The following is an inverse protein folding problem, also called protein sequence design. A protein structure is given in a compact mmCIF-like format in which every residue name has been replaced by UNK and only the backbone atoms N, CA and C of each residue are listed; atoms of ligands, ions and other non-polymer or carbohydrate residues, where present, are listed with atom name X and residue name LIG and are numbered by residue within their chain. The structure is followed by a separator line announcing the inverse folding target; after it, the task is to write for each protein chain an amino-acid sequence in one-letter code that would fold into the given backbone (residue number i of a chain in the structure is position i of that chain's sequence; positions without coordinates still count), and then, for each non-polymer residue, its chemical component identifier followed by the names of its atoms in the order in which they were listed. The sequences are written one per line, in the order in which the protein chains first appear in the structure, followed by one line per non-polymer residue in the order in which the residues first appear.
data_IF_369650318552
#
_entry.id   IF_369650318552
#
_cell.length_a   1.000
_cell.length_b   1.000
_cell.length_c   1.000
_cell.angle_alpha   90.00
_cell.angle_beta   90.00
_cell.angle_gamma   90.00
#
_symmetry.space_group_name_H-M   'P 1'
#
loop_
_entity.id
_entity.type
_entity.pdbx_description
1 polymer ?
#
# COMPACT_ATOMS: atom_id res chain seq x y z
N UNK A 1 -23.38 66.30 -24.86
CA UNK A 1 -22.20 66.25 -25.29
C UNK A 1 -21.64 66.56 -23.77
N UNK A 2 -21.22 64.85 -22.83
CA UNK A 2 -20.22 64.30 -22.98
C UNK A 2 -20.82 62.97 -21.95
N UNK A 3 -21.13 62.13 -22.72
CA UNK A 3 -21.12 60.60 -21.96
C UNK A 3 -20.06 59.59 -22.00
N UNK A 4 -18.92 60.47 -22.12
CA UNK A 4 -17.95 59.19 -22.89
C UNK A 4 -17.33 58.98 -22.06
N UNK A 5 -17.52 59.08 -20.29
CA UNK A 5 -16.07 58.55 -19.30
C UNK A 5 -16.54 57.08 -18.68
N UNK A 6 -17.14 56.70 -19.40
CA UNK A 6 -17.67 55.52 -18.76
C UNK A 6 -17.14 53.83 -19.30
N UNK A 7 -15.95 54.22 -20.29
CA UNK A 7 -15.18 53.24 -21.08
C UNK A 7 -14.17 52.77 -20.27
N UNK A 8 -13.86 52.81 -18.83
CA UNK A 8 -12.53 52.09 -18.76
C UNK A 8 -12.58 50.95 -18.35
N UNK A 9 -12.46 49.71 -19.58
CA UNK A 9 -12.21 48.86 -19.74
C UNK A 9 -11.49 48.33 -19.00
N UNK A 10 -11.54 47.08 -17.58
CA UNK A 10 -10.85 46.09 -16.73
C UNK A 10 -9.90 45.03 -17.80
N UNK A 11 -8.43 45.65 -17.82
CA UNK A 11 -8.02 44.63 -18.27
C UNK A 11 -7.24 44.02 -16.78
N UNK A 12 -7.52 43.10 -16.62
CA UNK A 12 -7.49 41.54 -15.41
C UNK A 12 -6.04 41.26 -16.24
N UNK A 13 -5.01 41.58 -15.92
CA UNK A 13 -3.70 41.07 -16.51
C UNK A 13 -3.60 39.57 -15.91
N UNK A 14 -4.29 38.42 -16.44
CA UNK A 14 -3.78 36.75 -15.90
C UNK A 14 -2.56 37.15 -16.44
N UNK A 15 -1.52 37.56 -15.77
CA UNK A 15 -0.28 36.82 -15.97
C UNK A 15 0.05 35.53 -15.28
N UNK A 16 0.11 34.14 -16.77
CA UNK A 16 0.64 32.99 -16.89
C UNK A 16 1.34 33.25 -16.45
N UNK A 17 1.94 32.57 -15.49
CA UNK A 17 3.37 32.43 -14.73
C UNK A 17 3.71 31.11 -15.61
N UNK A 18 4.63 30.95 -16.04
CA UNK A 18 5.16 29.35 -16.25
C UNK A 18 6.11 29.64 -15.46
N UNK A 19 6.42 27.90 -14.89
CA UNK A 19 7.35 27.09 -13.93
C UNK A 19 8.53 27.25 -14.56
N UNK A 20 9.29 27.61 -13.31
CA UNK A 20 11.08 27.95 -13.30
C UNK A 20 11.95 26.16 -13.73
N UNK A 21 12.94 26.16 -14.44
CA UNK A 21 13.58 25.03 -14.71
C UNK A 21 13.81 24.44 -13.24
N UNK A 22 14.31 25.67 -12.36
CA UNK A 22 14.20 25.61 -10.69
C UNK A 22 13.41 24.96 -9.67
N UNK A 23 11.84 25.04 -10.05
CA UNK A 23 11.22 24.38 -9.74
C UNK A 23 10.86 22.99 -9.91
N UNK A 24 11.03 22.89 -11.24
CA UNK A 24 10.94 20.94 -11.22
C UNK A 24 12.40 20.74 -11.03
N UNK A 25 13.51 20.93 -10.84
CA UNK A 25 14.88 20.35 -9.99
C UNK A 25 14.50 20.12 -8.80
N UNK A 26 13.93 21.01 -7.82
CA UNK A 26 13.85 21.05 -6.36
C UNK A 26 12.53 19.74 -6.41
N UNK A 27 11.52 19.86 -7.56
CA UNK A 27 10.51 18.94 -7.29
C UNK A 27 10.99 17.52 -7.38
N UNK A 28 12.23 17.15 -8.61
CA UNK A 28 12.64 15.96 -8.94
C UNK A 28 13.68 15.70 -7.67
N UNK A 29 14.00 16.47 -6.95
CA UNK A 29 14.99 16.04 -5.85
C UNK A 29 14.01 15.50 -4.74
N UNK A 30 13.12 16.37 -4.23
CA UNK A 30 12.04 16.00 -3.30
C UNK A 30 11.55 14.38 -3.61
N UNK A 31 11.16 14.24 -5.05
CA UNK A 31 10.75 12.99 -5.45
C UNK A 31 11.62 11.72 -5.46
N UNK A 32 12.69 12.04 -5.75
CA UNK A 32 14.06 11.18 -5.52
C UNK A 32 14.33 10.64 -3.84
N UNK A 33 14.11 11.49 -3.39
CA UNK A 33 14.64 11.47 -1.57
C UNK A 33 13.13 10.68 -1.56
N UNK A 34 12.22 10.89 -1.36
CA UNK A 34 10.67 10.35 -0.81
C UNK A 34 10.52 8.79 -1.81
N UNK A 35 11.08 8.68 -3.14
CA UNK A 35 11.51 7.13 -3.52
C UNK A 35 12.53 6.30 -2.80
N UNK A 36 13.57 7.27 -2.47
CA UNK A 36 14.59 6.31 -1.67
C UNK A 36 14.20 5.97 -0.28
N UNK A 37 13.25 6.71 0.67
CA UNK A 37 13.25 6.75 1.99
C UNK A 37 11.92 5.24 1.58
N UNK A 38 10.90 5.46 0.87
CA UNK A 38 9.40 4.62 0.26
C UNK A 38 9.78 3.32 0.15
N UNK A 39 10.35 3.63 -0.68
CA UNK A 39 10.61 1.82 -1.38
C UNK A 39 11.44 0.62 -0.69
N UNK A 40 12.97 0.77 0.12
CA UNK A 40 12.89 -0.53 0.94
C UNK A 40 11.46 -0.87 2.04
N UNK A 41 10.53 0.53 2.66
CA UNK A 41 9.24 0.10 3.65
C UNK A 41 8.47 -0.86 2.83
N UNK A 42 8.26 -0.71 1.60
CA UNK A 42 7.40 -1.58 0.65
C UNK A 42 7.66 -3.13 -0.04
N UNK A 43 8.60 -2.97 -0.89
CA UNK A 43 9.59 -4.28 -0.42
C UNK A 43 9.70 -5.33 0.92
N UNK A 44 10.16 -4.19 1.56
CA UNK A 44 10.82 -4.67 2.75
C UNK A 44 8.78 -5.95 3.50
N UNK A 45 8.22 -5.08 3.39
CA UNK A 45 6.72 -5.47 3.83
C UNK A 45 6.56 -6.64 2.33
N UNK A 46 6.77 -6.95 1.82
CA UNK A 46 6.23 -7.78 0.64
C UNK A 46 7.20 -9.28 0.46
N UNK A 47 8.44 -9.01 0.52
CA UNK A 47 9.41 -10.01 0.67
C UNK A 47 9.50 -10.92 2.63
N UNK A 48 9.33 -10.36 2.98
CA UNK A 48 8.48 -10.74 4.58
C UNK A 48 7.54 -11.58 4.98
N UNK A 49 6.78 -11.38 3.70
CA UNK A 49 5.32 -12.18 4.04
C UNK A 49 5.22 -13.49 3.68
N UNK A 50 6.24 -14.53 2.90
CA UNK A 50 6.08 -15.63 2.84
C UNK A 50 6.36 -16.65 4.20
N UNK A 51 7.54 -16.51 4.82
CA UNK A 51 8.15 -17.08 5.86
C UNK A 51 7.21 -17.17 6.89
N UNK A 52 6.29 -15.86 7.30
CA UNK A 52 5.49 -15.25 8.26
C UNK A 52 4.11 -16.17 8.09
N UNK A 53 3.50 -16.09 6.40
CA UNK A 53 2.45 -16.69 6.05
C UNK A 53 2.30 -18.17 6.18
N UNK A 54 3.83 -18.85 5.85
CA UNK A 54 4.03 -20.10 6.04
C UNK A 54 4.37 -20.35 7.72
N UNK A 55 4.45 -19.34 8.45
CA UNK A 55 4.75 -19.83 9.81
C UNK A 55 3.17 -19.94 10.45
N UNK A 56 2.39 -18.90 9.86
CA UNK A 56 0.82 -18.97 10.43
C UNK A 56 0.57 -19.96 9.96
N UNK A 57 0.59 -20.69 8.74
CA UNK A 57 -0.64 -22.06 8.43
C UNK A 57 0.09 -22.89 9.19
N UNK A 58 1.64 -23.18 9.24
CA UNK A 58 1.73 -24.58 10.19
C UNK A 58 0.65 -23.94 11.36
N UNK A 59 1.40 -23.28 12.19
CA UNK A 59 0.37 -23.01 13.81
C UNK A 59 -1.10 -23.39 13.78
N UNK A 60 -1.41 -22.66 12.34
CA UNK A 60 -2.97 -23.10 12.34
C UNK A 60 -3.48 -24.80 12.14
N UNK A 61 -2.11 -25.16 11.32
CA UNK A 61 -2.75 -26.51 11.31
C UNK A 61 -2.16 -28.05 12.63
N UNK A 62 -1.47 -26.97 13.49
CA UNK A 62 -1.05 -27.74 14.60
C UNK A 62 -2.41 -27.86 15.61
N UNK A 63 -3.07 -26.28 15.75
CA UNK A 63 -4.19 -26.01 16.69
C UNK A 63 -5.66 -27.04 15.68
N UNK A 64 -5.44 -27.12 14.76
CA UNK A 64 -6.30 -27.89 14.04
C UNK A 64 -6.23 -29.84 14.80
N UNK A 65 -4.82 -30.13 14.25
CA UNK A 65 -4.41 -31.38 15.06
C UNK A 65 -4.80 -31.58 16.68
N UNK A 66 -4.56 -30.34 16.93
CA UNK A 66 -5.16 -30.55 18.42
C UNK A 66 -6.46 -30.57 18.54
N UNK A 67 -7.27 -29.69 18.01
CA UNK A 67 -8.60 -30.03 18.70
C UNK A 67 -9.32 -31.35 17.79
N UNK A 68 -8.78 -31.84 16.60
CA UNK A 68 -9.26 -33.22 16.22
C UNK A 68 -8.76 -34.14 17.38
N UNK A 69 -8.19 -34.14 18.07
CA UNK A 69 -7.18 -35.18 19.04
C UNK A 69 -8.05 -35.15 20.36
N UNK A 70 -8.57 -33.76 20.63
CA UNK A 70 -9.26 -33.42 22.11
C UNK A 70 -11.32 -34.12 21.27
N UNK A 71 -11.19 -33.82 20.26
CA UNK A 71 -12.54 -34.53 19.87
C UNK A 71 -12.47 -36.18 19.72
N UNK A 72 -11.66 -36.90 18.75
CA UNK A 72 -11.50 -38.06 18.33
C UNK A 72 -10.92 -38.87 19.45
N UNK A 73 -10.17 -38.32 20.18
CA UNK A 73 -9.06 -38.87 21.12
C UNK A 73 -7.82 -39.10 19.98
N UNK A 74 -7.79 -38.98 19.05
CA UNK A 74 -6.48 -39.66 18.54
C UNK A 74 -5.77 -38.67 17.40
N UNK A 75 -4.88 -38.62 16.77
CA UNK A 75 -4.75 -37.96 15.50
C UNK A 75 -5.01 -38.49 14.42
N UNK A 76 -5.61 -37.90 12.85
CA UNK A 76 -5.58 -38.33 12.09
C UNK A 76 -4.70 -38.95 11.16
N UNK A 77 -4.94 -40.22 11.14
CA UNK A 77 -4.17 -41.03 9.98
C UNK A 77 -3.73 -40.46 8.44
N UNK A 78 -2.51 -40.08 8.22
CA UNK A 78 -2.02 -40.20 6.39
C UNK A 78 -2.95 -40.19 5.01
N UNK A 79 -3.31 -41.31 5.49
CA UNK A 79 -5.00 -41.60 4.31
C UNK A 79 -6.20 -40.63 4.93
N UNK A 80 -6.58 -40.26 5.88
CA UNK A 80 -7.59 -39.25 6.27
C UNK A 80 -6.86 -37.97 5.59
N UNK A 81 -5.62 -37.55 5.94
CA UNK A 81 -5.35 -36.25 5.58
C UNK A 81 -5.48 -34.90 6.37
N UNK A 82 -5.26 -33.45 5.66
CA UNK A 82 -5.66 -32.43 6.24
C UNK A 82 -7.77 -32.32 6.02
N UNK A 83 -8.25 -33.13 5.10
CA UNK A 83 -9.68 -33.10 5.17
C UNK A 83 -10.10 -33.40 6.34
N UNK A 84 -9.48 -33.58 7.75
CA UNK A 84 -9.96 -34.40 8.47
C UNK A 84 -9.95 -33.30 9.54
N UNK A 85 -9.03 -32.16 9.37
CA UNK A 85 -9.02 -31.48 10.33
C UNK A 85 -10.20 -30.16 10.08
N UNK A 86 -11.01 -30.00 9.15
CA UNK A 86 -12.02 -28.73 8.57
C UNK A 86 -13.42 -29.00 9.74
N UNK A 87 -13.81 -29.90 10.77
CA UNK A 87 -14.46 -30.03 11.49
C UNK A 87 -15.10 -28.99 12.27
#
# INVERSE_FOLDING_TARGET
MSYAYFYRAARGRGGSMGFTLLELLVVLVILGLLVGYVAPRFFGQVGKSEVKVATAQIRALEDALDQYRLDVGRYPTTEQGLAALNT
#
